data_IF_528620862528
#
_entry.id   IF_528620862528
#
_cell.length_a   1.000
_cell.length_b   1.000
_cell.length_c   1.000
_cell.angle_alpha   90.00
_cell.angle_beta   90.00
_cell.angle_gamma   90.00
#
_symmetry.space_group_name_H-M   'P 1'
#
loop_
_entity.id
_entity.type
_entity.pdbx_description
1 polymer ?
#
# COMPACT_ATOMS: atom_id res chain seq x y z
N UNK A 1 -32.00 50.40 24.64
CA UNK A 1 -32.08 50.87 23.42
C UNK A 1 -32.44 49.61 23.04
N UNK A 2 -33.77 49.36 22.80
CA UNK A 2 -34.89 48.73 21.86
C UNK A 2 -34.69 48.43 20.22
N UNK A 3 -35.14 47.47 19.57
CA UNK A 3 -35.73 47.30 18.65
C UNK A 3 -34.35 46.29 17.36
N UNK A 4 -34.36 45.08 16.71
CA UNK A 4 -36.01 44.92 16.44
C UNK A 4 -35.92 43.30 15.83
N UNK A 5 -36.62 42.58 16.18
CA UNK A 5 -36.75 41.17 15.67
C UNK A 5 -37.32 41.46 14.06
N UNK A 6 -36.90 41.04 13.04
CA UNK A 6 -37.46 40.99 11.88
C UNK A 6 -37.78 39.57 11.59
N UNK A 7 -39.29 39.31 11.80
CA UNK A 7 -39.96 38.05 11.44
C UNK A 7 -40.68 38.38 9.76
N UNK A 8 -40.38 37.47 9.13
CA UNK A 8 -40.50 37.59 7.17
C UNK A 8 -42.04 36.63 7.56
N UNK A 9 -42.62 36.75 6.82
CA UNK A 9 -43.78 35.80 6.95
C UNK A 9 -43.58 36.10 5.13
N UNK A 10 -43.54 34.14 4.76
CA UNK A 10 -44.08 34.23 3.41
C UNK A 10 -45.13 33.58 3.13
N UNK A 11 -45.95 34.09 1.78
CA UNK A 11 -47.28 34.12 1.94
C UNK A 11 -46.75 32.76 0.83
N UNK A 12 -47.87 31.90 1.22
CA UNK A 12 -48.75 30.55 0.02
C UNK A 12 -49.22 30.72 -0.78
N UNK A 13 -48.90 30.98 -2.23
CA UNK A 13 -49.36 30.69 -3.29
C UNK A 13 -49.89 29.51 -3.69
N UNK A 14 -51.66 29.21 -3.69
CA UNK A 14 -52.30 27.62 -4.77
C UNK A 14 -52.02 28.02 -6.02
N UNK A 15 -50.95 27.45 -6.73
CA UNK A 15 -51.56 27.28 -8.31
C UNK A 15 -52.23 25.68 -8.07
N UNK A 16 -53.55 25.99 -8.35
CA UNK A 16 -54.06 24.77 -9.49
C UNK A 16 -53.34 23.90 -10.85
N UNK A 17 -52.39 23.47 -11.04
CA UNK A 17 -52.09 22.92 -12.28
C UNK A 17 -53.16 21.11 -12.75
N UNK A 18 -54.12 21.65 -13.61
CA UNK A 18 -54.64 19.90 -13.75
C UNK A 18 -53.65 19.32 -15.21
N UNK A 19 -52.95 17.88 -14.49
CA UNK A 19 -52.03 17.26 -15.47
C UNK A 19 -52.63 15.92 -15.68
N UNK A 20 -53.07 15.93 -17.11
CA UNK A 20 -53.15 14.62 -17.63
C UNK A 20 -52.20 13.76 -17.63
N UNK A 21 -52.66 12.69 -16.81
CA UNK A 21 -51.49 11.55 -16.41
C UNK A 21 -51.85 10.51 -17.80
N UNK A 22 -50.80 10.09 -18.50
CA UNK A 22 -51.08 9.30 -19.48
C UNK A 22 -50.65 8.03 -18.66
N UNK A 23 -50.93 7.28 -19.09
CA UNK A 23 -51.21 5.76 -18.39
C UNK A 23 -49.45 5.12 -18.72
N UNK A 24 -48.70 5.03 -18.03
CA UNK A 24 -47.82 3.94 -18.46
C UNK A 24 -48.07 2.78 -18.63
N UNK A 25 -47.71 2.26 -20.72
CA UNK A 25 -48.17 0.82 -20.83
C UNK A 25 -46.67 -0.08 -19.76
N UNK A 26 -46.98 -0.83 -19.28
CA UNK A 26 -45.88 -1.87 -18.38
C UNK A 26 -45.35 -3.08 -18.97
N UNK A 27 -44.58 -2.92 -20.45
CA UNK A 27 -44.25 -3.75 -21.13
C UNK A 27 -43.01 -4.31 -20.23
N UNK A 28 -43.57 -5.70 -19.17
CA UNK A 28 -42.45 -6.62 -18.69
C UNK A 28 -41.81 -6.93 -19.38
N UNK A 29 -40.56 -6.78 -19.81
CA UNK A 29 -39.32 -7.35 -20.44
C UNK A 29 -38.95 -8.38 -19.25
N UNK A 30 -38.91 -9.88 -20.24
CA UNK A 30 -38.23 -10.98 -18.83
C UNK A 30 -36.98 -10.69 -18.63
N UNK A 31 -36.63 -10.41 -16.97
CA UNK A 31 -35.35 -10.22 -16.80
C UNK A 31 -34.30 -11.27 -16.95
N UNK A 32 -33.26 -11.54 -17.73
CA UNK A 32 -32.54 -12.41 -18.42
C UNK A 32 -31.55 -11.97 -17.02
N UNK A 33 -31.60 -13.10 -16.18
CA UNK A 33 -30.65 -13.47 -15.62
C UNK A 33 -29.29 -14.35 -16.08
N UNK A 34 -28.55 -13.35 -16.28
CA UNK A 34 -27.66 -14.05 -16.63
C UNK A 34 -26.37 -14.18 -15.63
N UNK A 35 -26.71 -15.89 -15.12
CA UNK A 35 -25.78 -16.67 -13.84
C UNK A 35 -24.34 -16.47 -14.44
N UNK A 36 -23.57 -15.64 -14.24
CA UNK A 36 -22.24 -16.09 -14.34
C UNK A 36 -21.79 -16.92 -13.53
N UNK A 37 -21.25 -18.25 -13.88
CA UNK A 37 -20.65 -19.38 -13.24
C UNK A 37 -19.47 -18.63 -12.62
N UNK A 38 -18.74 -18.63 -11.04
CA UNK A 38 -18.07 -17.99 -10.50
C UNK A 38 -17.11 -19.00 -11.54
N UNK A 39 -15.89 -18.32 -11.75
CA UNK A 39 -14.80 -18.87 -12.40
C UNK A 39 -14.53 -20.26 -11.31
N UNK A 40 -13.72 -21.51 -11.40
CA UNK A 40 -13.91 -22.62 -11.18
C UNK A 40 -12.20 -22.42 -10.50
N UNK A 41 -11.62 -21.77 -11.24
CA UNK A 41 -10.13 -21.72 -10.88
C UNK A 41 -9.91 -20.37 -9.96
N UNK A 42 -9.22 -20.15 -9.01
CA UNK A 42 -8.68 -19.49 -8.08
C UNK A 42 -7.75 -18.23 -9.00
N UNK A 43 -8.13 -16.97 -8.74
CA UNK A 43 -7.89 -16.00 -9.90
C UNK A 43 -6.37 -15.82 -10.08
N UNK A 44 -5.54 -16.35 -8.78
CA UNK A 44 -4.00 -16.15 -9.15
C UNK A 44 -3.61 -17.23 -9.61
N UNK A 45 -4.30 -18.53 -9.62
CA UNK A 45 -3.40 -19.60 -10.86
C UNK A 45 -4.26 -19.47 -12.31
N UNK A 46 -5.16 -18.49 -12.43
CA UNK A 46 -5.35 -17.69 -14.07
C UNK A 46 -4.34 -17.07 -14.60
N UNK A 47 -3.96 -16.89 -15.75
CA UNK A 47 -3.64 -16.20 -16.30
C UNK A 47 -1.71 -16.64 -16.95
N UNK A 48 -1.15 -16.32 -17.67
CA UNK A 48 0.79 -17.02 -18.24
C UNK A 48 1.27 -16.69 -17.65
N UNK A 49 1.49 -15.19 -16.99
CA UNK A 49 2.49 -14.71 -16.19
C UNK A 49 3.46 -15.60 -15.03
N UNK A 50 4.50 -15.41 -15.16
CA UNK A 50 5.08 -16.46 -13.85
C UNK A 50 5.29 -16.02 -12.59
N UNK A 51 5.52 -17.09 -11.68
CA UNK A 51 5.69 -16.41 -10.12
C UNK A 51 7.40 -16.77 -9.92
N UNK A 52 7.70 -15.45 -9.24
CA UNK A 52 9.04 -15.81 -8.93
C UNK A 52 9.31 -15.66 -7.44
N UNK A 53 10.80 -15.97 -6.82
CA UNK A 53 10.71 -16.37 -5.44
C UNK A 53 12.36 -15.58 -5.19
N UNK A 54 12.78 -15.07 -5.84
CA UNK A 54 13.36 -13.65 -5.23
C UNK A 54 13.89 -13.18 -6.50
N UNK A 55 14.81 -11.71 -6.34
CA UNK A 55 15.31 -11.00 -6.62
C UNK A 55 14.56 -9.73 -7.96
N UNK A 56 14.33 -9.39 -9.10
CA UNK A 56 13.15 -8.63 -9.21
C UNK A 56 11.71 -9.40 -9.99
N UNK A 57 10.79 -9.38 -9.39
CA UNK A 57 9.58 -10.14 -9.93
C UNK A 57 9.04 -9.60 -11.25
N UNK A 58 8.82 -8.15 -11.42
CA UNK A 58 7.99 -7.44 -12.46
C UNK A 58 8.53 -6.38 -12.40
N UNK A 59 8.67 -5.84 -13.83
CA UNK A 59 8.54 -4.61 -14.41
C UNK A 59 7.15 -4.48 -14.44
N UNK A 60 6.58 -3.33 -14.32
CA UNK A 60 5.03 -3.13 -14.66
C UNK A 60 4.45 -2.02 -15.14
N UNK A 61 3.47 -1.77 -15.73
CA UNK A 61 3.14 -0.09 -16.12
C UNK A 61 3.81 0.28 -17.78
N UNK A 62 3.09 1.52 -18.46
CA UNK A 62 4.37 1.79 -19.33
C UNK A 62 4.39 3.20 -18.66
N UNK A 63 5.40 3.89 -19.63
CA UNK A 63 6.73 4.73 -19.58
C UNK A 63 5.98 6.03 -19.18
N UNK A 64 4.69 6.42 -19.72
CA UNK A 64 3.54 7.04 -19.11
C UNK A 64 2.04 6.77 -18.85
N UNK A 65 2.01 7.44 -17.18
CA UNK A 65 0.80 6.93 -16.36
C UNK A 65 0.16 7.92 -15.62
N UNK A 66 -1.25 7.76 -15.61
CA UNK A 66 -1.84 8.98 -14.57
C UNK A 66 -2.48 9.00 -13.17
N UNK A 67 -1.87 7.37 -12.59
CA UNK A 67 -1.90 7.55 -11.33
C UNK A 67 -0.56 8.46 -10.61
N UNK A 68 -1.64 9.25 -9.69
CA UNK A 68 -0.65 9.64 -9.06
C UNK A 68 -0.93 9.97 -7.51
N UNK A 69 -1.90 8.95 -6.57
CA UNK A 69 -2.02 8.46 -5.37
C UNK A 69 -2.76 7.52 -5.20
N UNK A 70 -2.05 6.44 -4.26
CA UNK A 70 -1.89 5.17 -3.76
C UNK A 70 -3.33 5.40 -2.67
N UNK A 71 -4.15 4.76 -3.43
CA UNK A 71 -5.97 5.31 -3.24
C UNK A 71 -6.14 4.14 -2.47
N UNK A 72 -5.86 2.94 -2.10
CA UNK A 72 -5.81 2.05 -0.97
C UNK A 72 -5.90 0.65 -1.18
N UNK A 73 -5.29 -0.80 -0.52
CA UNK A 73 -5.21 -1.42 -0.73
C UNK A 73 -6.32 -2.58 -0.32
N UNK A 74 -6.75 -3.91 -0.81
CA UNK A 74 -7.43 -4.81 -0.79
C UNK A 74 -6.73 -6.15 -0.82
N UNK A 75 -7.43 -7.05 -0.07
CA UNK A 75 -6.51 -8.29 0.67
C UNK A 75 -7.81 -9.46 -0.08
N UNK A 76 -7.62 -10.67 -0.60
CA UNK A 76 -8.62 -11.49 -0.87
C UNK A 76 -8.24 -12.55 -0.82
N UNK A 77 -8.36 -13.46 -0.16
CA UNK A 77 -7.68 -15.05 0.10
C UNK A 77 -8.56 -15.89 -0.73
N UNK A 78 -8.04 -16.89 -1.30
CA UNK A 78 -8.77 -17.98 -2.62
C UNK A 78 -8.11 -19.45 -3.18
N UNK A 79 -8.25 -20.17 -1.29
CA UNK A 79 -7.89 -21.30 -1.12
C UNK A 79 -6.75 -20.98 -1.16
N UNK A 80 -5.51 -21.61 -1.66
CA UNK A 80 -3.89 -21.88 -1.27
C UNK A 80 -3.62 -20.75 -2.28
N UNK A 81 -4.26 -19.54 -1.99
CA UNK A 81 -3.18 -18.78 -2.95
C UNK A 81 -4.70 -17.02 -2.12
N UNK A 82 -3.42 -16.36 -1.87
CA UNK A 82 -3.86 -14.45 -1.97
C UNK A 82 -3.85 -13.72 -2.57
N UNK A 83 -4.75 -12.80 -3.05
CA UNK A 83 -4.36 -11.26 -3.89
C UNK A 83 -4.09 -9.87 -3.04
N UNK A 84 -3.28 -9.65 -3.39
CA UNK A 84 -3.52 -7.97 -3.27
C UNK A 84 -3.70 -7.32 -4.50
N UNK A 85 -4.95 -5.87 -4.26
CA UNK A 85 -5.20 -5.06 -5.04
C UNK A 85 -4.54 -3.72 -4.63
N UNK A 86 -3.42 -2.79 -5.14
CA UNK A 86 -3.58 -1.90 -5.23
C UNK A 86 -4.27 -0.88 -5.74
N UNK A 87 -5.20 -0.12 -5.27
CA UNK A 87 -5.84 0.77 -6.14
C UNK A 87 -5.12 2.31 -6.54
N UNK A 88 -4.99 2.64 -7.48
CA UNK A 88 -4.00 3.88 -7.89
C UNK A 88 -5.31 4.91 -8.04
N UNK A 89 -5.57 6.07 -8.01
CA UNK A 89 -6.19 7.05 -8.41
C UNK A 89 -5.14 8.69 -8.93
N UNK A 90 -6.42 8.94 -9.95
CA UNK A 90 -5.56 10.33 -10.49
C UNK A 90 -5.55 11.29 -9.01
N UNK A 91 -4.56 12.21 -9.32
CA UNK A 91 -3.97 13.18 -8.25
C UNK A 91 -5.50 14.46 -7.73
N UNK A 92 -6.57 14.30 -8.47
CA UNK A 92 -7.97 14.99 -7.98
C UNK A 92 -9.23 13.95 -7.34
N UNK A 93 -8.38 12.47 -7.04
CA UNK A 93 -8.72 11.63 -6.43
C UNK A 93 -9.81 10.68 -7.39
N UNK A 94 -9.98 11.00 -8.76
CA UNK A 94 -11.17 9.78 -9.57
C UNK A 94 -9.69 8.54 -9.78
N UNK A 95 -10.80 7.31 -10.42
CA UNK A 95 -9.87 6.30 -10.91
C UNK A 95 -8.84 6.46 -11.86
N UNK A 96 -7.69 5.67 -11.50
CA UNK A 96 -6.08 6.30 -12.57
C UNK A 96 -6.95 5.27 -13.69
N UNK A 97 -6.48 5.49 -15.15
CA UNK A 97 -6.28 4.61 -16.23
C UNK A 97 -5.42 3.83 -16.32
N UNK A 98 -4.14 4.79 -16.41
CA UNK A 98 -2.83 3.91 -16.51
C UNK A 98 -2.26 3.96 -15.32
N UNK A 99 -0.54 3.20 -14.86
CA UNK A 99 -0.54 3.03 -13.92
C UNK A 99 1.57 3.53 -13.83
N UNK A 100 1.36 3.92 -14.80
CA UNK A 100 2.69 4.39 -15.35
C UNK A 100 3.93 3.58 -14.84
N UNK A 101 5.22 3.50 -14.82
CA UNK A 101 6.86 2.81 -14.91
C UNK A 101 6.81 2.34 -13.56
N UNK A 102 6.53 1.23 -13.08
CA UNK A 102 6.98 0.69 -11.88
C UNK A 102 7.89 -0.96 -11.78
N UNK A 103 8.18 -0.88 -10.51
CA UNK A 103 8.69 -2.22 -10.42
C UNK A 103 8.42 -3.13 -9.19
N UNK A 104 8.99 -3.88 -9.06
CA UNK A 104 8.09 -5.17 -7.56
C UNK A 104 9.79 -6.25 -7.72
N UNK A 105 10.41 -5.51 -6.64
CA UNK A 105 11.71 -6.42 -5.95
C UNK A 105 11.46 -7.11 -4.65
N UNK A 106 12.08 -8.63 -4.41
CA UNK A 106 12.32 -8.89 -3.34
C UNK A 106 13.57 -7.97 -2.68
N UNK A 107 13.25 -7.40 -1.45
CA UNK A 107 14.05 -6.71 -0.80
C UNK A 107 15.00 -7.65 0.70
N UNK A 108 14.32 -8.77 0.75
CA UNK A 108 14.78 -9.87 1.36
C UNK A 108 13.90 -11.12 0.88
N UNK A 109 14.33 -12.13 1.80
CA UNK A 109 13.45 -12.91 1.66
C UNK A 109 11.81 -12.95 2.38
N UNK A 110 11.81 -11.79 3.35
CA UNK A 110 10.81 -11.25 3.82
C UNK A 110 9.83 -10.46 3.24
N UNK A 111 10.33 -9.66 2.59
CA UNK A 111 9.69 -8.37 2.26
C UNK A 111 9.45 -8.26 0.82
N UNK A 112 8.54 -8.29 0.16
CA UNK A 112 8.20 -8.02 -1.36
C UNK A 112 8.23 -5.96 -1.73
N UNK A 113 8.97 -5.59 -2.08
CA UNK A 113 8.53 -4.17 -2.32
C UNK A 113 7.39 -3.95 -3.55
N UNK A 114 6.93 -3.30 -3.35
CA UNK A 114 6.44 -2.60 -4.79
C UNK A 114 6.83 -0.87 -4.74
N UNK A 115 6.87 -0.83 -6.09
CA UNK A 115 7.92 0.54 -6.45
C UNK A 115 6.91 1.55 -7.34
N UNK A 116 6.44 2.77 -7.05
CA UNK A 116 5.48 3.51 -7.66
C UNK A 116 5.99 4.07 -9.05
N UNK A 117 5.83 4.81 -9.60
CA UNK A 117 6.20 6.03 -10.40
C UNK A 117 6.45 7.37 -9.94
N UNK A 118 7.34 7.99 -10.32
CA UNK A 118 7.51 9.05 -9.51
C UNK A 118 6.06 10.26 -9.98
N UNK A 119 5.38 9.88 -10.33
CA UNK A 119 4.05 10.87 -10.92
C UNK A 119 3.31 10.41 -9.53
N UNK A 120 3.49 9.26 -8.62
CA UNK A 120 2.44 8.83 -7.75
C UNK A 120 3.09 9.41 -6.54
N UNK A 121 2.41 10.23 -5.70
CA UNK A 121 2.92 11.97 -5.08
C UNK A 121 2.46 11.98 -3.52
N UNK A 122 1.35 10.80 -3.58
CA UNK A 122 0.56 11.03 -2.12
C UNK A 122 0.08 9.64 -2.14
N UNK A 123 -0.66 9.44 -0.77
CA UNK A 123 -1.64 8.19 -0.77
C UNK A 123 -2.03 8.37 0.48
N UNK A 124 -3.41 7.43 0.13
CA UNK A 124 -4.47 7.50 1.15
C UNK A 124 -4.50 6.22 2.48
N UNK A 125 -3.18 5.37 2.47
CA UNK A 125 -2.84 4.10 3.09
C UNK A 125 -1.67 4.44 3.30
N UNK A 126 -1.36 4.63 4.55
CA UNK A 126 -0.27 4.33 5.53
C UNK A 126 0.21 3.12 5.88
N UNK A 127 -0.53 2.33 5.84
CA UNK A 127 -0.06 0.47 6.80
C UNK A 127 -1.63 -0.21 6.52
N UNK A 128 -1.17 -1.49 6.03
CA UNK A 128 -2.37 -2.63 6.02
C UNK A 128 -1.76 -3.56 6.66
N UNK A 129 -2.92 -4.52 7.42
CA UNK A 129 -2.62 -5.95 7.81
C UNK A 129 -3.74 -6.78 7.10
N UNK A 130 -3.30 -7.91 7.11
CA UNK A 130 -3.73 -9.11 6.18
C UNK A 130 -3.90 -10.46 7.43
N UNK A 131 -4.92 -11.18 7.31
CA UNK A 131 -4.92 -12.50 8.09
C UNK A 131 -4.03 -13.88 7.06
N UNK A 132 -3.68 -13.19 6.36
CA UNK A 132 -3.03 -14.61 5.33
C UNK A 132 -1.17 -14.39 5.37
N UNK A 133 -0.66 -14.61 4.28
CA UNK A 133 0.67 -15.00 3.62
C UNK A 133 1.78 -13.62 3.63
N UNK A 134 0.69 -12.55 3.48
CA UNK A 134 1.20 -10.67 3.28
C UNK A 134 0.63 -10.73 5.06
N UNK A 135 1.41 -10.32 5.90
CA UNK A 135 1.31 -10.04 7.42
C UNK A 135 0.81 -8.46 7.42
N UNK A 136 1.99 -7.72 7.14
CA UNK A 136 1.25 -6.53 7.09
C UNK A 136 2.16 -5.54 5.95
N UNK A 137 1.90 -4.73 5.41
CA UNK A 137 2.32 -3.78 4.23
C UNK A 137 2.15 -2.33 4.69
N UNK A 138 3.37 -1.63 4.65
CA UNK A 138 3.58 -0.41 4.76
C UNK A 138 4.19 0.73 3.34
N UNK A 139 3.72 1.30 3.51
CA UNK A 139 3.21 2.45 2.43
C UNK A 139 4.30 3.30 2.56
N UNK A 140 5.41 4.07 2.54
CA UNK A 140 6.82 4.58 2.68
C UNK A 140 6.98 5.31 1.36
N UNK A 141 7.20 6.68 1.95
CA UNK A 141 7.89 8.02 1.01
C UNK A 141 9.40 7.67 1.34
N UNK A 142 9.91 7.37 0.02
CA UNK A 142 11.28 7.20 -0.21
C UNK A 142 11.91 8.82 -0.10
N UNK A 143 13.35 8.68 0.64
CA UNK A 143 14.18 10.31 0.22
C UNK A 143 14.06 10.77 -0.95
N UNK A 144 14.75 9.98 -1.90
CA UNK A 144 14.67 10.23 -3.34
C UNK A 144 13.29 10.95 -3.61
N UNK A 145 12.60 10.91 -3.28
CA UNK A 145 11.17 10.81 -3.34
C UNK A 145 10.35 9.94 -4.05
N UNK A 146 9.20 9.97 -4.57
CA UNK A 146 7.93 8.92 -4.82
C UNK A 146 7.65 7.61 -3.55
N UNK A 147 6.83 6.81 -3.92
CA UNK A 147 6.52 5.78 -2.99
C UNK A 147 6.71 4.77 -3.21
N UNK A 148 7.07 3.48 -1.91
CA UNK A 148 7.13 2.25 -2.60
C UNK A 148 5.78 1.32 -1.17
N UNK A 149 5.58 0.66 -1.99
CA UNK A 149 4.76 -0.51 -0.20
C UNK A 149 5.87 -1.33 -0.14
N UNK A 150 6.11 -1.94 1.05
CA UNK A 150 6.79 -3.03 1.47
C UNK A 150 5.70 -4.03 1.86
N UNK A 151 5.49 -4.81 1.34
CA UNK A 151 4.55 -5.79 1.95
C UNK A 151 5.17 -7.31 2.68
N UNK A 152 5.21 -7.36 4.27
CA UNK A 152 6.03 -8.47 4.79
C UNK A 152 4.99 -9.90 4.73
N UNK A 153 6.04 -10.79 4.24
CA UNK A 153 5.43 -11.67 4.27
C UNK A 153 5.62 -12.64 5.83
N UNK A 154 4.98 -13.49 6.27
CA UNK A 154 4.55 -14.30 7.32
C UNK A 154 5.37 -15.98 6.93
N UNK A 155 5.09 -16.57 5.77
CA UNK A 155 5.87 -17.67 5.49
C UNK A 155 6.47 -17.17 3.81
N UNK A 156 7.06 -18.34 3.25
CA UNK A 156 7.70 -18.68 1.84
C UNK A 156 6.78 -18.45 0.98
N UNK A 157 7.24 -17.64 -0.32
CA UNK A 157 5.79 -17.46 -0.92
C UNK A 157 6.28 -17.03 -2.31
N UNK A 158 5.96 -17.95 -3.48
CA UNK A 158 5.97 -17.80 -4.93
C UNK A 158 5.18 -16.35 -5.08
N UNK A 159 5.56 -15.16 -5.35
CA UNK A 159 5.24 -14.24 -6.09
C UNK A 159 4.70 -13.37 -7.53
N UNK A 160 3.38 -13.58 -7.70
CA UNK A 160 3.75 -12.73 -9.21
C UNK A 160 3.28 -11.35 -9.06
N UNK A 161 3.59 -10.43 -10.16
CA UNK A 161 3.10 -9.25 -9.56
C UNK A 161 2.47 -8.60 -11.19
N UNK A 162 1.13 -7.61 -11.44
CA UNK A 162 1.01 -7.09 -12.54
C UNK A 162 0.24 -5.96 -12.47
N UNK A 163 0.16 -5.48 -13.58
CA UNK A 163 -0.60 -3.89 -13.70
C UNK A 163 -1.73 -4.41 -14.38
N UNK A 164 -2.86 -3.25 -14.10
CA UNK A 164 -4.46 -3.67 -15.17
C UNK A 164 -4.78 -2.32 -14.86
N UNK A 165 -5.11 -1.90 -16.47
CA UNK A 165 -5.74 -0.53 -16.85
C UNK A 165 -7.35 -0.53 -16.22
N UNK A 166 -7.63 0.66 -16.42
CA UNK A 166 -8.66 1.01 -16.29
C UNK A 166 -10.01 -0.17 -15.68
N UNK A 167 -9.88 0.69 -13.98
CA UNK A 167 -8.83 1.56 -13.58
C UNK A 167 -7.67 0.92 -13.15
N UNK A 168 -6.57 1.90 -12.95
CA UNK A 168 -5.21 1.69 -12.89
C UNK A 168 -5.09 1.10 -11.88
N UNK A 169 -4.53 -0.36 -11.08
CA UNK A 169 -4.08 -1.08 -10.33
C UNK A 169 -3.07 -1.86 -10.60
N UNK A 170 -2.42 -1.96 -9.58
CA UNK A 170 -1.13 -2.96 -9.21
C UNK A 170 -1.53 -4.06 -8.50
N UNK A 171 -1.23 -5.80 -8.84
CA UNK A 171 -1.98 -6.33 -8.48
C UNK A 171 -0.70 -7.55 -7.75
N UNK A 172 -0.70 -7.86 -6.38
CA UNK A 172 -0.05 -8.61 -5.83
C UNK A 172 -0.86 -10.50 -5.91
N UNK A 173 -0.12 -11.52 -6.09
CA UNK A 173 -0.79 -12.96 -6.14
C UNK A 173 0.70 -13.78 -5.10
N UNK A 174 0.06 -14.09 -4.52
CA UNK A 174 1.23 -15.03 -3.74
C UNK A 174 0.28 -16.25 -3.65
N UNK A 175 1.43 -17.42 -3.96
CA UNK A 175 1.18 -19.01 -3.50
C UNK A 175 2.21 -19.41 -2.24
N UNK A 176 1.92 -20.01 -1.64
CA UNK A 176 2.59 -21.06 -0.72
C UNK A 176 3.55 -21.12 -0.83
N UNK A 177 5.07 -21.32 -0.53
CA UNK A 177 6.31 -22.15 -1.22
C UNK A 177 6.42 -22.61 -0.08
N UNK A 178 6.97 -24.18 0.06
CA UNK A 178 7.36 -25.03 1.30
C UNK A 178 9.00 -24.21 1.70
N UNK A 179 9.00 -24.31 2.85
CA UNK A 179 10.15 -24.37 3.72
C UNK A 179 9.79 -23.28 4.68
N UNK A 180 10.92 -22.46 5.40
CA UNK A 180 10.68 -21.29 6.40
C UNK A 180 11.45 -20.04 6.25
N UNK A 181 11.35 -19.06 6.40
CA UNK A 181 11.96 -17.91 6.35
C UNK A 181 12.97 -18.03 7.10
N UNK A 182 13.75 -17.41 6.78
CA UNK A 182 15.47 -17.25 7.62
C UNK A 182 15.19 -16.35 8.71
N UNK A 183 15.26 -16.71 9.80
CA UNK A 183 14.78 -15.55 10.74
C UNK A 183 15.90 -14.55 11.28
N UNK A 184 17.27 -15.05 10.93
CA UNK A 184 18.55 -13.67 10.93
C UNK A 184 18.29 -12.53 10.20
N UNK A 185 17.13 -12.46 8.95
CA UNK A 185 16.99 -11.63 7.85
C UNK A 185 15.43 -11.48 8.19
N UNK A 186 14.87 -11.79 9.36
CA UNK A 186 13.53 -11.01 9.51
C UNK A 186 13.29 -9.70 9.76
N UNK A 187 12.39 -8.50 9.09
CA UNK A 187 12.26 -7.42 9.65
C UNK A 187 12.09 -7.19 11.27
N UNK A 188 12.64 -6.11 11.62
CA UNK A 188 12.69 -5.76 12.91
C UNK A 188 11.50 -4.76 13.36
N UNK A 189 10.47 -4.87 13.91
CA UNK A 189 9.13 -3.70 14.19
C UNK A 189 9.07 -3.68 15.57
N UNK A 190 9.32 -2.21 15.65
CA UNK A 190 8.92 -1.57 17.30
C UNK A 190 8.54 -0.06 17.28
N UNK A 191 7.55 0.01 18.29
CA UNK A 191 6.92 1.80 18.33
C UNK A 191 7.12 2.52 16.95
N UNK A 192 6.98 2.34 16.09
CA UNK A 192 6.75 3.22 15.19
C UNK A 192 7.76 3.29 13.87
N UNK A 193 8.68 2.37 14.23
CA UNK A 193 9.94 2.01 13.30
C UNK A 193 9.98 0.46 13.08
N UNK A 194 10.32 0.69 11.44
CA UNK A 194 10.70 -0.68 11.01
C UNK A 194 11.79 -0.65 10.38
N UNK A 195 12.84 -1.79 10.93
CA UNK A 195 13.72 -2.16 10.20
C UNK A 195 13.76 -3.57 9.39
N UNK A 196 13.99 -2.49 7.98
CA UNK A 196 13.39 -3.53 6.69
C UNK A 196 14.52 -4.27 5.88
N UNK A 197 15.57 -4.24 6.10
CA UNK A 197 17.14 -4.85 6.13
C UNK A 197 18.79 -4.07 6.58
N UNK A 198 19.10 -4.94 7.05
CA UNK A 198 20.69 -5.06 7.17
C UNK A 198 22.03 -5.88 6.79
N UNK A 199 22.72 -5.29 6.83
CA UNK A 199 24.50 -5.70 6.42
C UNK A 199 24.60 -6.04 7.62
N UNK A 200 25.53 -7.76 7.86
CA UNK A 200 26.64 -7.98 8.70
C UNK A 200 27.95 -7.60 8.46
N UNK A 201 27.88 -7.10 7.18
CA UNK A 201 29.65 -6.49 7.05
C UNK A 201 29.67 -5.38 7.56
N UNK A 202 31.43 -4.80 7.76
CA UNK A 202 31.72 -3.44 8.20
C UNK A 202 31.41 -2.20 7.22
N UNK A 203 31.26 -1.27 7.09
CA UNK A 203 30.08 -0.67 8.10
C UNK A 203 28.65 -1.01 8.05
N UNK A 204 28.37 -1.79 9.03
CA UNK A 204 26.83 -2.33 8.69
C UNK A 204 25.77 -1.20 7.91
N UNK A 205 25.54 -1.57 6.78
CA UNK A 205 24.58 -0.63 6.76
C UNK A 205 22.56 -1.14 6.70
N UNK A 206 21.80 -0.45 7.40
CA UNK A 206 20.74 -0.23 8.12
C UNK A 206 19.39 0.75 7.11
N UNK A 207 18.56 0.15 6.56
CA UNK A 207 17.68 0.50 5.81
C UNK A 207 16.29 -0.07 6.59
N UNK A 208 15.19 1.12 6.49
CA UNK A 208 14.41 1.11 7.38
C UNK A 208 13.20 1.95 6.86
N UNK A 209 12.01 2.46 7.73
CA UNK A 209 11.24 3.37 7.97
C UNK A 209 11.06 3.36 9.46
N UNK A 210 10.45 4.96 9.28
CA UNK A 210 9.49 5.37 10.82
C UNK A 210 8.61 5.98 10.77
N UNK A 211 7.71 6.56 11.21
CA UNK A 211 6.43 7.43 11.93
C UNK A 211 6.47 8.90 11.94
N UNK A 212 8.02 8.76 12.72
CA UNK A 212 8.76 10.55 13.00
C UNK A 212 9.61 11.00 11.55
N UNK A 213 9.83 11.92 12.40
CA UNK A 213 10.28 12.73 10.83
C UNK A 213 12.26 12.30 11.38
N UNK A 214 12.79 12.14 12.76
CA UNK A 214 14.15 11.78 13.01
C UNK A 214 13.97 10.35 13.95
N UNK A 215 14.99 9.09 13.39
CA UNK A 215 15.44 8.14 14.28
C UNK A 215 17.07 8.28 15.03
N UNK A 216 16.96 7.56 16.19
CA UNK A 216 17.92 8.00 16.61
C UNK A 216 19.05 6.35 16.60
N UNK A 217 20.00 6.12 16.02
CA UNK A 217 20.23 5.11 15.39
C UNK A 217 21.95 5.46 16.89
N UNK A 218 22.24 3.72 17.22
CA UNK A 218 23.62 4.10 18.08
C UNK A 218 23.91 2.68 18.75
N UNK A 219 24.88 2.53 19.58
CA UNK A 219 25.05 1.94 20.73
C UNK A 219 26.16 2.30 21.74
N UNK A 220 25.20 2.11 22.90
CA UNK A 220 25.83 2.33 24.69
C UNK A 220 25.89 3.65 24.38
N UNK A 221 26.78 4.74 24.77
CA UNK A 221 26.59 6.09 24.91
C UNK A 221 26.83 7.35 23.22
N UNK A 222 27.42 6.31 21.94
CA UNK A 222 27.14 7.03 21.06
C UNK A 222 26.33 6.68 19.86
N UNK A 223 25.26 7.62 19.79
CA UNK A 223 24.23 7.82 18.75
C UNK A 223 24.25 8.45 18.18
N UNK A 224 22.98 8.39 16.84
CA UNK A 224 23.51 10.02 15.76
C UNK A 224 21.80 9.75 15.60
N UNK A 225 21.18 10.91 15.45
CA UNK A 225 20.23 11.33 14.80
C UNK A 225 20.50 11.16 13.18
N UNK A 226 19.30 10.32 12.66
CA UNK A 226 19.50 10.16 11.27
C UNK A 226 17.80 10.79 10.90
N UNK A 227 17.82 11.60 9.96
CA UNK A 227 16.24 12.49 9.63
C UNK A 227 15.92 11.44 8.36
N UNK A 228 14.57 11.24 9.07
CA UNK A 228 13.21 10.47 7.97
C UNK A 228 12.91 11.51 7.02
N UNK A 229 12.96 10.66 5.93
CA UNK A 229 11.96 11.38 4.33
C UNK A 229 9.90 11.24 4.81
N UNK A 230 10.09 11.70 5.95
CA UNK A 230 8.03 11.54 6.56
C UNK A 230 7.87 12.51 5.64
N UNK A 231 6.11 11.94 5.23
CA UNK A 231 5.21 12.45 4.54
C UNK A 231 3.62 12.40 5.29
N UNK A 232 3.06 13.22 5.17
CA UNK A 232 1.57 12.91 5.78
C UNK A 232 1.03 11.62 5.55
N UNK A 233 0.92 11.19 6.43
CA UNK A 233 -0.24 9.30 6.41
C UNK A 233 0.82 8.42 5.33
N UNK A 234 2.05 8.63 5.26
CA UNK A 234 2.51 7.32 5.07
C UNK A 234 3.90 6.90 6.08
N UNK A 235 4.39 5.74 6.31
CA UNK A 235 6.22 5.95 6.66
C UNK A 235 7.48 6.98 5.77
N UNK A 236 7.76 7.38 6.56
CA UNK A 236 9.66 7.83 6.18
C UNK A 236 10.24 6.39 6.01
N UNK A 237 11.04 7.21 4.87
CA UNK A 237 12.35 5.89 4.86
C UNK A 237 13.82 6.95 5.13
N UNK A 238 14.41 6.20 5.98
CA UNK A 238 16.01 6.50 6.30
C UNK A 238 16.66 4.98 6.01
N UNK A 239 17.95 5.47 6.47
CA UNK A 239 19.35 5.01 5.80
C UNK A 239 20.25 5.49 6.81
N UNK A 240 20.83 4.05 7.36
CA UNK A 240 22.39 4.71 8.12
C UNK A 240 23.29 4.03 8.24
N UNK A 241 24.43 4.08 8.41
CA UNK A 241 25.92 3.12 8.31
C UNK A 241 26.39 3.21 10.07
N UNK A 242 26.52 2.40 10.23
CA UNK A 242 26.90 1.93 11.74
C UNK A 242 28.77 1.05 11.38
N UNK A 243 29.13 0.99 13.07
CA UNK A 243 30.69 0.56 12.98
C UNK A 243 30.38 -0.73 13.46
N UNK A 244 30.67 -1.90 13.08
CA UNK A 244 31.30 -3.08 13.52
C UNK A 244 30.73 -3.46 15.20
N UNK A 245 30.41 -4.25 15.29
CA UNK A 245 30.83 -5.01 16.69
C UNK A 245 30.07 -4.58 17.79
N UNK A 246 28.92 -3.67 18.29
CA UNK A 246 28.01 -3.46 18.92
C UNK A 246 26.77 -3.81 18.36
N UNK A 247 26.00 -3.79 19.38
CA UNK A 247 24.34 -4.50 19.36
C UNK A 247 23.89 -2.77 18.95
N UNK A 248 22.68 -2.68 17.62
CA UNK A 248 22.68 -1.17 17.42
C UNK A 248 20.93 -1.24 17.68
N UNK A 249 20.98 0.11 18.87
CA UNK A 249 19.68 -0.07 19.06
C UNK A 249 19.23 1.21 18.17
N UNK A 250 17.88 1.28 17.45
CA UNK A 250 17.28 2.08 16.54
C UNK A 250 15.82 2.72 17.17
N UNK A 251 15.71 3.81 17.83
CA UNK A 251 14.82 4.03 18.31
C UNK A 251 13.85 5.56 17.55
N UNK A 252 13.12 6.09 18.35
CA UNK A 252 12.34 6.68 18.00
C UNK A 252 12.47 8.27 18.85
N UNK A 253 12.61 9.03 18.89
CA UNK A 253 13.49 10.55 19.80
C UNK A 253 12.69 10.12 21.32
N UNK A 254 12.01 9.50 21.51
CA UNK A 254 10.54 9.21 22.61
C UNK A 254 11.17 7.67 23.49
N UNK A 255 12.32 7.17 23.10
CA UNK A 255 12.94 6.38 23.21
C UNK A 255 12.17 4.86 23.17
N UNK A 256 11.53 4.87 22.38
CA UNK A 256 10.72 3.37 21.98
C UNK A 256 11.58 2.62 20.82
N UNK A 257 12.03 1.31 20.69
CA UNK A 257 13.08 1.03 19.46
C UNK A 257 12.80 -0.63 19.33
N UNK A 258 13.88 -0.63 18.67
CA UNK A 258 14.13 -2.11 18.07
C UNK A 258 15.87 -2.35 18.33
N UNK A 259 16.06 -3.41 18.38
CA UNK A 259 17.61 -3.83 18.76
C UNK A 259 18.33 -4.62 17.99
N UNK A 260 19.08 -4.31 16.62
CA UNK A 260 19.73 -5.11 15.75
C UNK A 260 20.80 -5.87 16.54
N UNK A 261 20.70 -7.25 16.09
CA UNK A 261 21.58 -8.43 16.82
C UNK A 261 23.29 -8.16 16.67
#
# INVERSE_FOLDING_TARGET
MRLARFVIAIAILTGACTSDTPTPSTTTQPATTTSTVAPSTSPCVAGDIPFETEGTVALFGEADGDAGVIGGVRWAGYGECERLVIDLLTTDGSPGSLVGEGAAVFVSAHILRVEFPDAVIDTAVGQFSTAGMATTGYVVHDSDGGFFIDIHLGQPADVRVFDLDAPARVVVDLLPRSGELDTDSAPLTGAGVVVATWTNESPRAIAGYATTSEVVVGSGDAFTTIAVASFPGSWGSFTATVPEGVAVDIATPDGEGVTLP
#
